data_IF_969969527405
#
_entry.id   IF_969969527405
#
_cell.length_a   1.000
_cell.length_b   1.000
_cell.length_c   1.000
_cell.angle_alpha   90.00
_cell.angle_beta   90.00
_cell.angle_gamma   90.00
#
_symmetry.space_group_name_H-M   'P 1'
#
loop_
_entity.id
_entity.type
_entity.pdbx_description
1 polymer ?
#
# COMPACT_ATOMS: atom_id res chain seq x y z
N UNK A 1 0.29 -7.21 18.54
CA UNK A 1 1.04 -6.11 17.95
C UNK A 1 0.92 -4.97 18.87
N UNK A 2 0.39 -4.60 20.32
CA UNK A 2 0.13 -3.20 21.03
C UNK A 2 1.39 -3.32 21.39
N UNK A 3 2.35 -4.58 22.00
CA UNK A 3 3.43 -4.30 23.28
C UNK A 3 2.88 -4.23 24.12
N UNK A 4 4.11 -3.69 24.87
CA UNK A 4 3.73 -3.33 26.31
C UNK A 4 2.99 -2.09 26.82
N UNK A 5 1.63 -2.07 27.08
CA UNK A 5 0.84 -1.04 27.23
C UNK A 5 -0.09 -0.99 28.46
N UNK A 6 -0.44 0.31 29.23
CA UNK A 6 -0.86 0.69 30.34
C UNK A 6 -2.51 0.53 30.16
N UNK A 7 -2.63 0.78 28.88
CA UNK A 7 -4.24 1.12 28.58
C UNK A 7 -4.78 0.96 27.09
N UNK A 8 -5.53 0.15 26.97
CA UNK A 8 -5.71 -0.79 25.63
C UNK A 8 -7.26 -0.08 24.71
N UNK A 9 -7.20 0.14 23.69
CA UNK A 9 -8.63 0.53 22.86
C UNK A 9 -8.52 -0.54 22.11
N UNK A 10 -9.77 -1.49 21.43
CA UNK A 10 -9.43 -2.00 20.06
C UNK A 10 -11.02 -1.67 19.76
N UNK A 11 -10.90 -1.83 18.05
CA UNK A 11 -12.24 -1.99 17.12
C UNK A 11 -12.37 -3.28 16.79
N UNK A 12 -13.57 -4.28 17.04
CA UNK A 12 -13.59 -5.57 16.12
C UNK A 12 -14.68 -5.10 15.00
N UNK A 13 -14.33 -5.70 13.58
CA UNK A 13 -14.71 -5.42 12.61
C UNK A 13 -15.95 -6.53 13.05
N UNK A 14 -17.54 -5.98 12.39
CA UNK A 14 -17.51 -5.08 11.76
C UNK A 14 -18.30 -3.87 12.20
N UNK A 15 -18.21 -3.73 13.64
CA UNK A 15 -18.72 -2.65 14.92
C UNK A 15 -19.00 -1.29 13.97
N UNK A 16 -20.13 -1.32 14.60
CA UNK A 16 -20.27 0.36 13.42
C UNK A 16 -19.54 1.55 14.67
N UNK A 17 -18.81 2.17 13.46
CA UNK A 17 -18.71 3.38 13.85
C UNK A 17 -19.49 4.59 13.90
N UNK A 18 -19.68 5.41 14.82
CA UNK A 18 -20.75 6.67 15.05
C UNK A 18 -19.66 7.73 14.21
N UNK A 19 -21.33 8.80 13.71
CA UNK A 19 -20.72 9.94 13.13
C UNK A 19 -19.35 10.73 13.76
N UNK A 20 -18.83 11.13 12.61
CA UNK A 20 -17.66 11.96 13.38
C UNK A 20 -18.07 13.06 14.66
N UNK A 21 -17.87 13.68 15.43
CA UNK A 21 -17.99 14.69 16.10
C UNK A 21 -17.30 15.81 16.58
N UNK A 22 -17.58 16.78 16.68
CA UNK A 22 -16.95 18.24 17.25
C UNK A 22 -15.60 17.75 17.80
N UNK A 23 -15.33 16.72 18.64
CA UNK A 23 -14.36 16.60 19.59
C UNK A 23 -13.80 15.10 19.00
N UNK A 24 -13.88 15.07 18.03
CA UNK A 24 -13.20 13.74 17.58
C UNK A 24 -11.58 14.00 17.15
N UNK A 25 -10.93 13.57 17.64
CA UNK A 25 -9.07 13.94 17.03
C UNK A 25 -8.95 14.24 15.85
N UNK A 26 -8.82 15.60 15.43
CA UNK A 26 -8.28 15.67 13.80
C UNK A 26 -7.32 15.23 13.35
N UNK A 27 -7.69 14.37 12.07
CA UNK A 27 -6.65 13.52 11.20
C UNK A 27 -5.56 14.14 11.13
N UNK A 28 -4.39 14.60 11.54
CA UNK A 28 -3.14 15.30 11.29
C UNK A 28 -1.95 14.25 11.46
N UNK A 29 -2.13 12.77 11.52
CA UNK A 29 -1.70 11.67 11.51
C UNK A 29 0.01 11.80 10.26
N UNK A 30 -0.51 12.41 9.21
CA UNK A 30 0.86 12.29 8.23
C UNK A 30 1.93 12.12 8.44
N UNK A 31 2.51 12.25 9.73
CA UNK A 31 3.59 11.07 10.17
C UNK A 31 3.66 9.68 10.13
N UNK A 32 2.58 8.75 10.18
CA UNK A 32 2.38 7.84 10.11
C UNK A 32 3.26 7.17 8.41
N UNK A 33 3.15 8.07 7.62
CA UNK A 33 3.92 7.55 6.11
C UNK A 33 5.47 7.77 6.60
N UNK A 34 5.95 8.36 7.39
CA UNK A 34 7.29 8.60 7.45
C UNK A 34 7.61 7.01 8.08
N UNK A 35 8.34 6.21 6.97
CA UNK A 35 8.80 4.79 7.02
C UNK A 35 10.78 5.33 6.33
N UNK A 36 10.63 3.83 6.79
CA UNK A 36 12.40 3.82 5.93
C UNK A 36 12.56 4.16 4.54
N UNK A 37 13.41 4.76 3.97
CA UNK A 37 13.58 5.14 2.75
C UNK A 37 14.48 3.67 1.84
N UNK A 38 13.42 3.24 0.99
CA UNK A 38 13.85 2.00 0.68
C UNK A 38 15.33 2.49 -0.43
N UNK A 39 16.28 1.91 -0.86
CA UNK A 39 17.52 1.97 -1.32
C UNK A 39 16.46 1.31 -2.76
N UNK A 40 17.24 2.15 -3.88
CA UNK A 40 16.99 1.82 -5.23
C UNK A 40 15.70 1.74 -5.52
N UNK A 41 14.75 2.77 -5.12
CA UNK A 41 13.49 2.69 -5.13
C UNK A 41 12.76 2.11 -6.38
N UNK A 42 13.42 2.74 -7.46
CA UNK A 42 13.02 2.52 -9.04
C UNK A 42 12.69 0.94 -9.30
N UNK A 43 14.11 0.91 -9.13
CA UNK A 43 15.11 -0.69 -9.38
C UNK A 43 14.67 -1.78 -8.58
N UNK A 44 13.92 -1.38 -7.11
CA UNK A 44 13.35 -2.38 -6.17
C UNK A 44 11.50 -2.70 -6.90
N UNK A 45 11.20 -1.47 -6.63
CA UNK A 45 9.74 -1.10 -7.45
C UNK A 45 9.24 -2.07 -8.51
N UNK A 46 10.17 -1.72 -9.70
CA UNK A 46 9.89 -2.76 -10.74
C UNK A 46 9.93 -4.04 -11.05
N UNK A 47 11.21 -4.26 -10.03
CA UNK A 47 11.44 -5.80 -9.59
C UNK A 47 10.38 -6.45 -8.68
N UNK A 48 9.99 -5.85 -7.80
CA UNK A 48 8.66 -6.24 -7.14
C UNK A 48 7.49 -6.45 -7.92
N UNK A 49 7.12 -5.67 -8.73
CA UNK A 49 5.82 -5.84 -9.49
C UNK A 49 6.27 -7.27 -10.81
N UNK A 50 7.30 -7.27 -11.31
CA UNK A 50 7.64 -8.40 -12.28
C UNK A 50 7.92 -9.76 -11.26
N UNK A 51 7.75 -9.49 -10.49
CA UNK A 51 7.78 -10.89 -9.50
C UNK A 51 6.52 -11.54 -8.95
N UNK A 52 5.37 -10.49 -9.37
CA UNK A 52 3.96 -10.96 -9.20
C UNK A 52 3.20 -11.28 -10.27
N UNK A 53 2.29 -12.53 -10.28
CA UNK A 53 1.50 -13.21 -11.11
C UNK A 53 0.14 -12.16 -10.24
N UNK A 54 -0.44 -11.52 -11.42
CA UNK A 54 -1.98 -10.75 -11.22
C UNK A 54 -1.89 -9.73 -10.60
N UNK A 55 -0.82 -9.02 -11.26
CA UNK A 55 -1.19 -7.21 -11.90
C UNK A 55 -1.16 -7.54 -13.26
N UNK A 56 -1.74 -6.67 -13.69
CA UNK A 56 -1.98 -6.17 -15.51
C UNK A 56 -0.50 -5.92 -15.78
N UNK A 57 -0.16 -6.02 -17.02
CA UNK A 57 1.15 -5.61 -17.68
C UNK A 57 1.27 -4.34 -18.10
N UNK A 58 0.51 -3.45 -17.80
CA UNK A 58 0.59 -2.46 -17.90
C UNK A 58 0.50 -1.26 -16.94
N UNK A 59 0.70 -1.95 -15.73
CA UNK A 59 1.38 -1.85 -14.51
C UNK A 59 2.97 -1.62 -14.10
N UNK A 60 3.79 -1.95 -15.24
CA UNK A 60 5.14 -2.07 -14.64
C UNK A 60 5.36 -0.99 -16.16
N UNK A 61 4.44 -0.27 -16.70
CA UNK A 61 4.71 1.13 -17.47
C UNK A 61 4.69 1.87 -16.32
N UNK A 62 3.24 1.95 -15.92
CA UNK A 62 3.28 2.63 -15.03
C UNK A 62 3.63 3.25 -13.82
N UNK A 63 4.52 1.89 -13.15
CA UNK A 63 5.83 2.23 -12.64
C UNK A 63 7.15 2.73 -13.16
N UNK A 64 7.31 2.02 -14.39
CA UNK A 64 8.68 2.91 -14.83
C UNK A 64 8.05 4.16 -14.82
N UNK A 65 7.33 4.58 -15.18
CA UNK A 65 6.43 6.23 -15.72
C UNK A 65 6.95 7.01 -14.42
N UNK A 66 6.21 6.53 -13.11
CA UNK A 66 6.39 7.46 -12.14
C UNK A 66 7.89 7.19 -11.57
N UNK A 67 8.32 6.19 -11.32
CA UNK A 67 10.05 6.21 -11.15
C UNK A 67 10.85 7.44 -11.92
N UNK A 68 10.48 7.73 -13.16
CA UNK A 68 11.67 8.63 -13.91
C UNK A 68 10.56 9.86 -13.26
N UNK A 69 9.44 10.25 -12.99
CA UNK A 69 8.98 11.30 -12.66
C UNK A 69 8.21 12.20 -14.32
N UNK A 70 7.74 11.20 -14.80
CA UNK A 70 7.61 11.88 -16.34
C UNK A 70 5.72 11.46 -16.33
N UNK A 71 5.32 11.21 -14.96
CA UNK A 71 3.66 11.46 -14.85
C UNK A 71 2.84 9.57 -15.42
N UNK A 72 2.63 9.69 -14.90
CA UNK A 72 1.28 8.29 -15.62
C UNK A 72 0.47 9.05 -16.68
N UNK A 73 0.28 8.17 -17.52
CA UNK A 73 -0.50 8.56 -18.75
C UNK A 73 -1.85 8.28 -18.33
N UNK A 74 -2.05 7.05 -18.01
CA UNK A 74 -3.08 6.27 -17.63
C UNK A 74 -3.27 6.59 -16.14
N UNK A 75 -3.05 7.94 -15.15
CA UNK A 75 -3.00 7.69 -13.53
C UNK A 75 -4.73 7.58 -13.31
N UNK A 76 -5.62 7.57 -13.76
CA UNK A 76 -7.21 7.38 -13.54
C UNK A 76 -7.39 5.77 -13.83
N UNK A 77 -6.66 5.01 -14.37
CA UNK A 77 -6.73 3.69 -14.65
C UNK A 77 -6.17 2.65 -13.52
N UNK A 78 -4.78 3.92 -12.96
CA UNK A 78 -4.66 3.22 -11.65
C UNK A 78 -5.16 3.44 -10.55
N UNK A 79 -5.61 4.80 -10.76
CA UNK A 79 -6.64 4.68 -9.20
C UNK A 79 -7.77 3.78 -9.30
N UNK A 80 -8.23 3.14 -10.69
CA UNK A 80 -9.34 2.28 -10.93
C UNK A 80 -8.65 1.06 -9.71
N UNK A 81 -7.95 0.64 -10.79
CA UNK A 81 -7.18 -0.74 -10.50
C UNK A 81 -7.14 -0.76 -8.80
N UNK A 82 -6.46 0.25 -8.51
CA UNK A 82 -6.02 0.40 -6.87
C UNK A 82 -7.46 0.09 -5.98
N UNK A 83 -8.32 1.13 -6.20
CA UNK A 83 -9.56 0.88 -5.80
C UNK A 83 -10.61 -0.75 -5.81
N UNK A 84 -10.26 -0.95 -7.05
CA UNK A 84 -10.72 -2.62 -7.02
C UNK A 84 -9.82 -3.57 -6.51
N UNK A 85 -8.52 -3.41 -6.58
CA UNK A 85 -7.58 -4.09 -5.34
C UNK A 85 -8.15 -3.94 -4.11
N UNK A 86 -8.35 -2.92 -4.14
CA UNK A 86 -8.68 -2.45 -2.19
C UNK A 86 -9.47 -2.87 -1.83
N UNK A 87 -11.03 -3.19 -2.87
CA UNK A 87 -12.44 -3.47 -2.45
C UNK A 87 -11.95 -5.22 -2.27
N UNK A 88 -11.54 -5.48 -3.57
CA UNK A 88 -11.07 -7.49 -3.16
C UNK A 88 -10.24 -7.59 -2.36
N UNK A 89 -9.30 -6.58 -1.45
CA UNK A 89 -8.73 -6.99 -0.41
C UNK A 89 -9.70 -7.27 1.07
N UNK A 90 -10.47 -6.28 1.16
CA UNK A 90 -11.42 -5.97 1.91
C UNK A 90 -12.67 -6.80 2.08
N UNK A 91 -12.70 -7.59 1.09
CA UNK A 91 -13.85 -8.16 0.97
C UNK A 91 -12.86 -9.78 1.42
N UNK A 92 -11.68 -10.24 1.03
CA UNK A 92 -11.04 -11.65 1.16
C UNK A 92 -10.18 -11.24 2.54
N UNK A 93 -10.74 -10.07 3.10
CA UNK A 93 -10.42 -10.41 4.63
C UNK A 93 -11.51 -10.90 5.18
N UNK A 94 -12.68 -9.88 5.13
CA UNK A 94 -13.98 -10.41 5.79
C UNK A 94 -14.34 -11.85 5.54
N UNK A 95 -13.85 -12.19 4.34
CA UNK A 95 -14.23 -13.74 4.17
C UNK A 95 -13.12 -15.12 4.69
N UNK A 96 -12.48 -14.16 5.02
CA UNK A 96 -11.14 -15.45 5.28
C UNK A 96 -10.57 -15.91 3.64
N UNK A 97 -10.20 -15.31 2.75
CA UNK A 97 -9.74 -15.75 1.36
C UNK A 97 -8.53 -16.28 1.77
N UNK A 98 -7.89 -17.29 1.14
CA UNK A 98 -6.53 -17.84 0.84
C UNK A 98 -6.05 -16.65 -0.19
N UNK A 99 -6.29 -15.90 -0.75
CA UNK A 99 -5.72 -14.65 -1.60
C UNK A 99 -5.10 -13.63 -1.05
N UNK A 100 -5.54 -13.65 0.13
CA UNK A 100 -5.72 -12.29 1.02
C UNK A 100 -3.88 -11.62 1.06
N UNK A 101 -2.89 -12.13 1.15
CA UNK A 101 -2.12 -11.78 1.24
C UNK A 101 -1.22 -10.96 -0.18
N UNK A 102 -1.56 -12.20 -1.42
CA UNK A 102 -1.41 -11.80 -2.94
C UNK A 102 -2.40 -10.42 -2.67
N UNK A 103 -3.65 -9.90 -2.60
CA UNK A 103 -4.16 -8.79 -2.78
C UNK A 103 -3.53 -7.78 -1.60
N UNK A 104 -3.44 -7.67 -0.90
CA UNK A 104 -2.51 -6.72 -0.03
C UNK A 104 -1.53 -6.62 -0.21
N UNK A 105 -0.78 -7.45 -1.02
CA UNK A 105 0.97 -6.71 -1.45
C UNK A 105 0.67 -6.15 -2.86
N UNK A 106 -0.38 -6.88 -3.71
CA UNK A 106 -1.02 -6.06 -4.99
C UNK A 106 -0.93 -4.31 -4.26
N UNK A 107 -1.95 -4.16 -3.60
CA UNK A 107 -2.51 -2.89 -2.89
C UNK A 107 -1.38 -2.51 -2.45
N UNK A 108 -0.29 -2.79 -1.89
CA UNK A 108 1.00 -1.58 -1.46
C UNK A 108 2.02 -1.46 -2.64
N UNK A 109 1.63 -2.18 -3.71
CA UNK A 109 2.46 -1.82 -4.91
C UNK A 109 1.98 -0.91 -5.13
N UNK A 110 0.70 -1.18 -5.86
CA UNK A 110 0.03 0.18 -6.50
C UNK A 110 -0.13 1.58 -5.99
N UNK A 111 -0.39 1.43 -4.31
CA UNK A 111 -0.17 2.66 -3.53
C UNK A 111 0.88 3.41 -3.99
N UNK A 112 2.08 2.49 -3.75
CA UNK A 112 3.16 3.31 -4.22
C UNK A 112 3.30 4.01 -5.64
N UNK A 113 3.13 3.02 -6.46
CA UNK A 113 2.99 3.98 -7.87
C UNK A 113 2.30 5.01 -7.66
N UNK A 114 1.42 5.29 -7.41
CA UNK A 114 0.08 6.32 -7.11
C UNK A 114 0.74 7.65 -6.37
N UNK A 115 1.77 7.31 -5.29
CA UNK A 115 2.19 8.30 -4.50
C UNK A 115 3.41 8.93 -5.24
N UNK A 116 4.58 7.94 -5.82
CA UNK A 116 5.32 8.21 -6.74
C UNK A 116 5.20 9.29 -8.06
N UNK A 117 3.75 8.64 -8.12
CA UNK A 117 3.01 9.29 -9.29
C UNK A 117 2.72 11.15 -9.07
N UNK A 118 1.95 11.24 -7.88
CA UNK A 118 2.04 11.77 -7.33
C UNK A 118 3.03 13.19 -6.35
N UNK A 119 3.80 12.30 -6.48
CA UNK A 119 5.10 13.47 -5.62
C UNK A 119 5.35 12.99 -4.59
N UNK A 120 4.39 12.16 -3.80
CA UNK A 120 4.34 11.91 -2.66
C UNK A 120 5.27 10.56 -2.03
N UNK A 121 6.69 11.20 -2.47
CA UNK A 121 7.89 10.09 -2.11
C UNK A 121 8.20 9.61 -0.63
N UNK A 122 7.84 10.22 0.45
CA UNK A 122 7.63 9.64 1.78
C UNK A 122 6.62 8.21 1.91
N UNK A 123 5.48 8.56 0.89
CA UNK A 123 4.48 8.02 1.06
C UNK A 123 4.45 6.50 0.13
N UNK A 124 5.36 6.83 -0.90
CA UNK A 124 5.88 5.52 -1.93
C UNK A 124 6.83 4.66 -1.45
N UNK A 125 7.65 5.27 -0.65
CA UNK A 125 8.84 4.71 0.36
C UNK A 125 8.10 3.50 1.31
N UNK A 126 7.10 4.56 1.91
CA UNK A 126 6.02 3.83 2.94
C UNK A 126 5.82 2.16 2.72
N UNK A 127 5.25 2.44 1.23
CA UNK A 127 4.49 1.44 0.75
C UNK A 127 5.14 0.30 0.52
N UNK A 128 6.62 0.73 0.03
CA UNK A 128 7.03 0.03 -1.03
C UNK A 128 8.30 -1.01 0.78
N UNK A 129 8.80 -0.25 1.59
CA UNK A 129 9.07 -0.54 2.46
C UNK A 129 7.98 -1.80 3.47
N UNK A 130 6.79 -1.37 3.99
CA UNK A 130 5.54 -2.16 4.27
C UNK A 130 5.82 -3.66 3.18
N UNK A 131 5.78 -3.29 1.85
CA UNK A 131 5.94 -4.88 0.77
C UNK A 131 6.85 -5.60 1.30
N UNK A 132 8.31 -5.21 1.23
CA UNK A 132 9.29 -5.41 1.44
C UNK A 132 9.13 -5.88 2.34
N UNK A 133 9.03 -5.86 3.66
CA UNK A 133 8.76 -6.16 5.45
C UNK A 133 7.31 -7.55 5.15
N UNK A 134 7.09 -7.41 4.47
CA UNK A 134 5.53 -8.17 4.33
C UNK A 134 5.73 -9.39 3.43
N UNK A 135 6.56 -8.92 2.23
CA UNK A 135 6.86 -10.34 1.17
C UNK A 135 7.92 -10.20 0.44
N UNK A 136 8.79 -9.70 0.69
CA UNK A 136 10.10 -10.20 0.12
C UNK A 136 10.71 -10.71 0.74
N UNK A 137 11.24 -12.42 0.10
CA UNK A 137 11.65 -13.12 0.74
C UNK A 137 13.23 -12.54 1.28
N UNK A 138 13.16 -12.65 2.72
CA UNK A 138 14.43 -11.83 3.43
C UNK A 138 15.67 -13.21 2.64
N UNK A 139 16.56 -12.69 1.54
CA UNK A 139 17.83 -13.47 1.11
C UNK A 139 18.52 -13.84 2.33
N UNK A 140 18.28 -15.03 2.91
CA UNK A 140 19.13 -15.16 4.29
C UNK A 140 20.52 -15.69 3.51
N UNK A 141 21.49 -14.04 3.56
CA UNK A 141 23.05 -14.70 3.09
C UNK A 141 23.19 -15.35 4.54
#
# INVERSE_FOLDING_TARGET
MLGPVTVSAAYNPPGYIADRRPDDPPLTGERARYGPRVDEFGPALVEAITRRSGLPAWVQFAAKAATRGTGVYEIEQLRRELEDVRSATINAYREHKPDLPQLVGNWMLLAAIEAAADGHQDAAHYHMAWYTASFATTGRR
#
